data_IF_902522111384
#
_entry.id   IF_902522111384
#
_cell.length_a   1.000
_cell.length_b   1.000
_cell.length_c   1.000
_cell.angle_alpha   90.00
_cell.angle_beta   90.00
_cell.angle_gamma   90.00
#
_symmetry.space_group_name_H-M   'P 1'
#
loop_
_entity.id
_entity.type
_entity.pdbx_description
1 polymer ?
#
# COMPACT_ATOMS: atom_id res chain seq x y z
N UNK A 1 15.89 -29.44 17.35
CA UNK A 1 16.98 -29.89 16.68
C UNK A 1 16.63 -30.82 15.21
N UNK A 2 16.87 -30.44 14.74
CA UNK A 2 16.63 -30.79 12.83
C UNK A 2 17.38 -32.41 12.63
N UNK A 3 16.19 -33.42 12.42
CA UNK A 3 17.07 -34.86 12.16
C UNK A 3 17.56 -34.99 10.49
N UNK A 4 18.75 -35.60 10.74
CA UNK A 4 19.89 -35.84 9.28
C UNK A 4 19.38 -35.93 7.81
N UNK A 5 18.21 -36.28 8.16
CA UNK A 5 17.25 -36.20 6.54
C UNK A 5 15.78 -35.45 6.20
N UNK A 6 15.66 -34.37 7.08
CA UNK A 6 14.84 -33.75 6.50
C UNK A 6 15.48 -31.80 6.38
N UNK A 7 14.89 -31.20 5.17
CA UNK A 7 15.20 -29.76 4.91
C UNK A 7 14.01 -29.22 6.27
N UNK A 8 15.33 -28.44 6.82
CA UNK A 8 14.62 -27.31 8.08
C UNK A 8 14.90 -25.71 7.78
N UNK A 9 14.01 -25.46 7.84
CA UNK A 9 13.68 -23.90 8.54
C UNK A 9 13.83 -23.46 9.20
N UNK A 10 14.68 -22.87 9.57
CA UNK A 10 14.91 -21.64 11.37
C UNK A 10 14.81 -20.69 10.91
N UNK A 11 14.01 -19.61 12.27
CA UNK A 11 13.85 -17.82 11.49
C UNK A 11 14.77 -18.05 13.38
N UNK A 12 15.52 -16.81 13.23
CA UNK A 12 15.99 -16.07 14.14
C UNK A 12 16.23 -14.43 14.25
N UNK A 13 16.01 -14.18 15.34
CA UNK A 13 16.13 -12.85 15.23
C UNK A 13 17.67 -12.43 15.06
N UNK A 14 17.76 -11.00 15.04
CA UNK A 14 19.36 -10.01 15.31
C UNK A 14 19.34 -9.47 16.39
N UNK A 15 19.77 -9.48 17.45
CA UNK A 15 20.03 -7.90 18.79
C UNK A 15 21.30 -6.88 18.21
N UNK A 16 21.57 -7.70 17.33
CA UNK A 16 22.82 -6.68 16.79
C UNK A 16 22.58 -5.76 15.52
N UNK A 17 20.92 -5.34 15.76
CA UNK A 17 20.19 -4.60 14.51
C UNK A 17 21.09 -2.62 14.68
N UNK A 18 21.84 -2.18 13.68
CA UNK A 18 21.84 -1.12 13.69
C UNK A 18 20.83 -0.25 13.42
N UNK A 19 20.56 0.99 14.07
CA UNK A 19 19.91 1.56 13.38
C UNK A 19 19.53 1.85 12.05
N UNK A 20 18.05 2.19 11.41
CA UNK A 20 17.58 2.39 10.14
C UNK A 20 17.40 3.57 9.01
N UNK A 21 18.03 4.43 8.17
CA UNK A 21 18.03 5.49 7.63
C UNK A 21 16.61 5.72 6.54
N UNK A 22 15.96 6.80 6.41
CA UNK A 22 15.91 6.77 5.54
C UNK A 22 15.53 8.44 5.08
N UNK A 23 15.98 8.56 3.93
CA UNK A 23 16.00 10.30 3.46
C UNK A 23 15.29 10.40 2.10
N UNK A 24 14.29 11.42 2.57
CA UNK A 24 13.25 11.50 1.65
C UNK A 24 13.39 13.08 1.19
N UNK A 25 13.25 13.28 -0.04
CA UNK A 25 12.92 14.63 -0.92
C UNK A 25 11.73 14.60 -1.66
N UNK A 26 10.82 15.29 -1.92
CA UNK A 26 9.56 15.54 -2.53
C UNK A 26 8.66 16.81 -3.10
N UNK A 27 8.57 16.77 -4.06
CA UNK A 27 7.77 18.00 -4.54
C UNK A 27 6.69 17.81 -4.82
N UNK A 28 5.29 18.38 -4.09
CA UNK A 28 4.16 17.68 -4.61
C UNK A 28 3.31 19.31 -4.88
N UNK A 29 2.91 18.96 -5.78
CA UNK A 29 1.89 20.26 -6.35
C UNK A 29 0.25 19.81 -6.04
N UNK A 30 -0.13 20.16 -5.84
CA UNK A 30 -2.22 20.27 -5.31
C UNK A 30 -2.93 21.10 -5.34
N UNK A 31 -3.75 21.48 -6.69
CA UNK A 31 -4.87 22.05 -6.75
C UNK A 31 -6.62 21.67 -7.00
N UNK A 32 -7.30 22.40 -6.49
CA UNK A 32 -8.54 22.55 -6.75
C UNK A 32 -8.78 22.34 -8.05
N UNK A 33 -9.96 21.67 -8.62
CA UNK A 33 -10.27 22.23 -9.79
C UNK A 33 -12.02 21.92 -9.59
N UNK A 34 -12.58 22.78 -9.64
CA UNK A 34 -14.11 23.36 -9.53
C UNK A 34 -14.55 22.31 -8.05
N UNK A 35 -15.28 21.45 -8.00
CA UNK A 35 -15.24 20.74 -6.92
C UNK A 35 -14.89 19.87 -6.89
N UNK A 36 -13.38 19.80 -7.37
CA UNK A 36 -12.49 18.03 -7.41
C UNK A 36 -11.15 18.79 -6.84
N UNK A 37 -10.08 17.78 -6.17
CA UNK A 37 -8.84 18.19 -6.06
C UNK A 37 -7.90 17.11 -6.87
N UNK A 38 -7.09 18.04 -7.34
CA UNK A 38 -6.09 16.64 -7.97
C UNK A 38 -4.57 16.89 -7.59
N UNK A 39 -3.97 16.18 -7.26
CA UNK A 39 -2.34 16.15 -6.68
C UNK A 39 -1.59 14.87 -7.42
N UNK A 40 -0.36 16.08 -7.74
CA UNK A 40 0.57 14.66 -8.49
C UNK A 40 2.03 15.27 -7.43
N UNK A 41 3.08 14.36 -7.90
CA UNK A 41 4.12 15.15 -7.24
C UNK A 41 5.39 13.93 -7.77
N UNK A 42 6.40 13.99 -7.56
CA UNK A 42 7.55 13.44 -7.45
C UNK A 42 8.51 13.47 -6.01
N UNK A 43 8.84 12.26 -6.13
CA UNK A 43 9.69 11.74 -4.96
C UNK A 43 11.15 10.88 -5.33
N UNK A 44 12.34 11.46 -4.71
CA UNK A 44 13.48 10.37 -4.21
C UNK A 44 13.75 10.21 -3.02
N UNK A 45 13.94 8.66 -2.65
CA UNK A 45 13.82 8.27 -1.54
C UNK A 45 15.35 7.10 -1.35
N UNK A 46 16.27 7.85 -0.52
CA UNK A 46 17.40 6.94 -0.47
C UNK A 46 17.25 6.05 1.29
N UNK A 47 17.30 4.76 0.73
CA UNK A 47 17.32 4.49 2.44
C UNK A 47 18.79 3.43 2.81
N UNK A 48 19.32 3.38 3.76
CA UNK A 48 20.68 2.91 4.04
C UNK A 48 19.84 2.17 5.37
N UNK A 49 20.67 1.17 5.01
CA UNK A 49 20.80 -0.11 6.30
C UNK A 49 19.24 -0.74 7.08
N UNK A 50 18.11 -0.76 5.90
CA UNK A 50 16.82 -1.31 6.22
C UNK A 50 16.95 -2.69 7.10
N UNK A 51 16.33 -3.06 7.96
CA UNK A 51 16.07 -4.54 8.19
C UNK A 51 15.02 -5.19 7.65
N UNK A 52 15.96 -5.98 7.12
CA UNK A 52 15.26 -6.87 5.68
C UNK A 52 15.34 -8.11 6.38
N UNK A 53 14.79 -9.31 5.96
CA UNK A 53 14.47 -10.67 6.25
C UNK A 53 15.11 -10.93 4.66
N UNK A 54 16.26 -11.63 5.53
CA UNK A 54 17.08 -12.47 4.38
C UNK A 54 17.09 -13.64 4.61
N UNK A 55 18.10 -14.92 3.78
CA UNK A 55 18.44 -16.65 4.17
C UNK A 55 19.29 -16.70 3.32
N UNK A 56 19.70 -17.46 3.91
CA UNK A 56 20.84 -18.64 3.31
C UNK A 56 20.91 -20.00 4.15
N UNK A 57 21.26 -20.45 3.08
CA UNK A 57 21.66 -22.58 3.05
C UNK A 57 22.33 -22.48 3.90
N UNK A 58 22.61 -23.35 5.01
CA UNK A 58 23.34 -23.58 5.95
C UNK A 58 24.03 -25.21 5.84
N UNK A 59 24.83 -25.66 5.54
CA UNK A 59 25.43 -27.12 5.54
C UNK A 59 24.55 -28.08 4.07
N UNK A 60 23.92 -27.10 3.56
CA UNK A 60 23.13 -27.31 1.96
C UNK A 60 21.47 -28.29 2.77
N UNK A 61 21.30 -28.10 4.34
CA UNK A 61 20.23 -28.45 4.54
C UNK A 61 19.50 -27.72 5.31
N UNK A 62 19.81 -26.76 5.63
CA UNK A 62 18.82 -26.01 6.77
C UNK A 62 18.99 -24.26 6.06
N UNK A 63 17.52 -24.13 5.65
CA UNK A 63 17.35 -22.92 5.06
C UNK A 63 17.14 -21.62 6.65
N UNK A 64 18.19 -20.91 6.93
CA UNK A 64 17.92 -20.10 7.84
C UNK A 64 18.10 -18.64 7.51
N UNK A 65 16.29 -17.87 7.93
CA UNK A 65 16.26 -17.00 7.69
C UNK A 65 16.75 -15.97 9.08
N UNK A 66 17.23 -14.49 8.83
CA UNK A 66 17.71 -13.83 9.82
C UNK A 66 17.45 -12.14 9.28
N UNK A 67 16.71 -11.29 10.21
CA UNK A 67 16.81 -9.82 10.28
C UNK A 67 17.99 -9.08 10.24
N UNK A 68 18.48 -8.76 8.91
CA UNK A 68 19.74 -8.06 9.27
C UNK A 68 19.55 -6.55 8.44
N UNK A 69 20.89 -5.89 8.67
CA UNK A 69 20.68 -4.36 8.34
C UNK A 69 21.47 -4.48 6.55
N UNK A 70 20.77 -4.97 5.75
CA UNK A 70 20.62 -5.12 4.24
C UNK A 70 19.98 -4.26 3.02
N UNK A 71 18.81 -3.70 3.69
CA UNK A 71 18.52 -2.68 2.54
C UNK A 71 19.03 -1.66 2.61
N UNK A 72 19.81 -1.48 1.42
CA UNK A 72 20.23 -0.42 0.91
C UNK A 72 19.71 -0.52 -0.39
N UNK A 73 19.37 1.09 -0.94
CA UNK A 73 19.34 1.54 -2.46
C UNK A 73 18.34 3.14 -1.74
N UNK A 74 17.68 2.84 -3.43
CA UNK A 74 16.60 4.28 -3.41
C UNK A 74 15.78 3.95 -4.24
N UNK A 75 14.94 4.78 -4.26
CA UNK A 75 13.77 5.31 -4.96
C UNK A 75 13.64 6.06 -5.36
N UNK A 76 12.63 6.33 -6.53
CA UNK A 76 12.43 7.36 -7.40
C UNK A 76 10.74 7.14 -8.21
N UNK A 77 10.16 8.31 -7.99
CA UNK A 77 9.10 7.86 -8.71
C UNK A 77 8.02 9.19 -8.79
N UNK A 78 6.91 9.03 -9.33
CA UNK A 78 5.72 9.98 -9.70
C UNK A 78 4.42 9.23 -9.51
N UNK A 79 3.80 10.58 -8.33
CA UNK A 79 2.83 10.09 -7.22
C UNK A 79 1.55 11.32 -8.46
N UNK A 80 0.19 10.06 -8.39
CA UNK A 80 -0.86 10.89 -8.85
C UNK A 80 -2.31 10.25 -7.73
N UNK A 81 -2.46 11.06 -7.28
CA UNK A 81 -3.77 11.10 -6.41
C UNK A 81 -5.13 12.53 -6.90
N UNK A 82 -6.03 12.00 -6.56
CA UNK A 82 -7.34 12.92 -6.30
C UNK A 82 -8.63 12.73 -5.84
N UNK A 83 -9.51 13.17 -6.10
CA UNK A 83 -10.74 12.82 -5.55
C UNK A 83 -11.56 13.81 -7.06
N UNK A 84 -12.25 13.17 -7.40
CA UNK A 84 -12.86 13.82 -8.67
C UNK A 84 -14.21 13.57 -8.98
N UNK A 85 -15.07 14.90 -8.64
CA UNK A 85 -16.76 14.77 -9.14
C UNK A 85 -16.61 14.71 -10.40
N UNK A 86 -17.04 13.57 -10.89
CA UNK A 86 -17.41 13.64 -12.32
C UNK A 86 -18.79 14.36 -12.35
N UNK A 87 -19.80 14.10 -11.76
CA UNK A 87 -20.66 14.74 -11.49
C UNK A 87 -21.54 14.48 -9.95
N UNK A 88 -22.93 14.86 -9.89
CA UNK A 88 -23.91 15.24 -8.70
C UNK A 88 -24.12 13.77 -8.28
N UNK A 89 -24.06 12.65 -8.71
CA UNK A 89 -24.29 11.07 -8.00
C UNK A 89 -22.71 10.28 -8.48
N UNK A 90 -21.38 10.41 -9.13
CA UNK A 90 -20.55 9.96 -9.22
C UNK A 90 -18.97 10.93 -8.69
N UNK A 91 -18.55 9.83 -7.62
CA UNK A 91 -17.29 10.57 -7.60
C UNK A 91 -16.26 9.71 -7.91
N UNK A 92 -15.11 9.73 -8.12
CA UNK A 92 -13.95 8.81 -8.24
C UNK A 92 -12.73 9.43 -7.49
N UNK A 93 -12.02 8.76 -6.41
CA UNK A 93 -10.85 8.81 -5.55
C UNK A 93 -9.92 8.03 -6.36
N UNK A 94 -9.26 8.37 -7.49
CA UNK A 94 -7.60 7.13 -7.90
C UNK A 94 -6.38 7.63 -7.22
N UNK A 95 -5.42 6.66 -7.10
CA UNK A 95 -4.39 6.82 -6.43
C UNK A 95 -3.59 6.11 -7.05
N UNK A 96 -1.99 6.74 -7.78
CA UNK A 96 -0.97 5.82 -8.65
C UNK A 96 0.10 6.18 -8.41
N UNK A 97 0.97 5.28 -8.02
CA UNK A 97 2.73 5.66 -7.84
C UNK A 97 3.02 4.58 -8.47
N UNK A 98 3.91 5.30 -9.68
CA UNK A 98 4.79 4.62 -10.78
C UNK A 98 6.22 4.94 -10.09
N UNK A 99 7.11 3.96 -9.81
CA UNK A 99 8.60 4.09 -9.14
C UNK A 99 9.93 3.06 -10.00
N UNK A 100 10.51 3.59 -9.79
CA UNK A 100 11.52 2.60 -9.85
C UNK A 100 12.83 2.37 -8.95
N UNK A 101 13.27 1.46 -8.26
CA UNK A 101 13.68 0.75 -7.15
C UNK A 101 15.07 0.20 -7.41
N UNK A 102 16.37 0.69 -7.28
CA UNK A 102 17.46 0.32 -6.81
C UNK A 102 17.46 0.00 -5.47
N UNK A 103 18.17 -1.44 -5.70
CA UNK A 103 18.74 -2.21 -4.15
C UNK A 103 20.20 -2.55 -4.95
N UNK A 104 20.67 -2.13 -3.47
CA UNK A 104 22.83 -2.31 -3.46
C UNK A 104 22.44 -4.18 -4.06
N UNK A 105 24.01 -4.31 -3.99
CA UNK A 105 24.18 -5.96 -3.77
C UNK A 105 24.56 -6.44 -2.61
N UNK A 106 23.95 -7.18 -1.91
CA UNK A 106 24.37 -7.91 -0.93
C UNK A 106 24.96 -9.17 -0.82
N UNK A 107 26.67 -8.98 -0.97
CA UNK A 107 27.39 -10.16 -1.11
C UNK A 107 27.24 -11.31 -0.36
N UNK A 108 27.17 -11.47 0.95
CA UNK A 108 27.41 -12.30 2.05
C UNK A 108 26.13 -13.39 1.93
N UNK A 109 25.01 -12.91 0.67
CA UNK A 109 24.06 -13.33 0.81
C UNK A 109 23.95 -13.62 -0.62
N UNK A 110 24.70 -13.29 -1.51
CA UNK A 110 24.40 -14.19 -2.86
C UNK A 110 23.31 -13.29 -3.80
N UNK A 111 23.20 -12.38 -3.16
CA UNK A 111 22.44 -11.28 -4.41
C UNK A 111 23.55 -10.01 -4.79
N UNK A 112 23.04 -10.02 -5.82
CA UNK A 112 23.53 -8.99 -6.75
C UNK A 112 22.94 -7.44 -6.66
N UNK A 113 22.98 -6.57 -7.40
CA UNK A 113 22.33 -5.38 -7.45
C UNK A 113 21.01 -5.66 -8.29
N UNK A 114 19.74 -5.06 -8.13
CA UNK A 114 18.90 -5.54 -8.52
C UNK A 114 18.14 -3.86 -9.06
N UNK A 115 17.88 -3.65 -10.36
CA UNK A 115 17.12 -2.57 -10.14
C UNK A 115 15.34 -2.96 -10.75
N UNK A 116 14.53 -2.33 -10.36
CA UNK A 116 13.08 -2.95 -10.72
C UNK A 116 11.62 -1.65 -10.99
N UNK A 117 11.83 -1.57 -11.95
CA UNK A 117 10.17 -0.72 -12.06
C UNK A 117 8.85 -1.35 -11.74
N UNK A 118 8.47 -0.50 -10.72
CA UNK A 118 6.62 -0.77 -10.24
C UNK A 118 5.80 -0.09 -10.00
N UNK A 119 4.33 -0.44 -9.92
CA UNK A 119 3.64 0.47 -9.46
C UNK A 119 2.67 0.29 -8.78
N UNK A 120 2.27 1.04 -7.67
CA UNK A 120 0.74 0.96 -7.23
C UNK A 120 -0.22 1.62 -7.12
N UNK A 121 -1.85 1.01 -7.33
CA UNK A 121 -2.83 1.81 -7.88
C UNK A 121 -4.04 1.57 -6.90
N UNK A 122 -4.68 2.37 -6.51
CA UNK A 122 -5.92 2.50 -6.12
C UNK A 122 -6.88 3.25 -6.26
N UNK A 123 -8.15 2.57 -6.63
CA UNK A 123 -9.11 3.68 -7.29
C UNK A 123 -10.56 3.81 -5.71
N UNK A 124 -11.12 4.43 -5.55
CA UNK A 124 -12.30 4.18 -5.07
C UNK A 124 -13.21 5.18 -5.81
N UNK A 125 -14.66 4.26 -6.66
CA UNK A 125 -15.35 5.11 -7.13
C UNK A 125 -16.58 4.75 -6.16
N UNK A 126 -17.63 5.74 -6.08
CA UNK A 126 -18.35 6.06 -5.24
C UNK A 126 -19.49 6.61 -6.15
N UNK A 127 -20.59 5.81 -6.17
CA UNK A 127 -21.94 6.49 -6.26
C UNK A 127 -23.07 6.99 -5.82
N UNK A 128 -23.27 8.07 -5.77
CA UNK A 128 -24.88 8.12 -4.89
C UNK A 128 -25.82 8.07 -5.42
N UNK A 129 -26.90 7.03 -5.04
CA UNK A 129 -28.07 6.41 -5.77
C UNK A 129 -29.63 7.16 -4.72
N UNK A 130 -30.24 7.41 -5.51
CA UNK A 130 -31.84 8.04 -4.85
C UNK A 130 -32.13 6.86 -3.57
N UNK A 131 -32.86 7.39 -2.28
CA UNK A 131 -33.02 7.11 -1.62
C UNK A 131 -31.85 6.74 -0.67
N UNK A 132 -30.93 7.59 -0.45
CA UNK A 132 -29.67 7.76 0.64
C UNK A 132 -29.20 6.47 0.23
N UNK A 133 -29.24 5.53 -1.05
CA UNK A 133 -28.23 4.74 -0.91
C UNK A 133 -26.68 5.24 -1.81
N UNK A 134 -25.93 4.50 -1.55
CA UNK A 134 -24.24 4.57 -1.83
C UNK A 134 -23.92 3.51 -2.31
N UNK A 135 -23.59 3.17 -3.56
CA UNK A 135 -22.74 2.24 -4.44
C UNK A 135 -21.52 2.47 -4.10
N UNK A 136 -20.36 1.55 -3.77
CA UNK A 136 -18.65 1.88 -4.14
C UNK A 136 -18.40 0.55 -4.27
N UNK A 137 -16.91 1.02 -5.67
CA UNK A 137 -16.27 0.28 -5.93
C UNK A 137 -14.75 0.89 -5.52
N UNK A 138 -14.40 -0.31 -4.77
CA UNK A 138 -13.07 -0.48 -4.17
C UNK A 138 -11.83 -1.03 -5.08
N UNK A 139 -10.74 -0.82 -5.79
CA UNK A 139 -9.90 -1.63 -6.10
C UNK A 139 -8.56 -1.11 -6.03
N UNK A 140 -7.60 -2.51 -5.39
CA UNK A 140 -6.32 -1.75 -5.26
C UNK A 140 -4.89 -3.35 -5.96
N UNK A 141 -4.18 -2.71 -6.87
CA UNK A 141 -3.25 -3.42 -7.17
C UNK A 141 -1.74 -2.94 -7.13
N UNK A 142 -1.07 -3.56 -6.45
CA UNK A 142 0.35 -3.42 -6.25
C UNK A 142 1.66 -4.60 -7.97
N UNK A 143 2.14 -3.77 -8.64
CA UNK A 143 2.60 -4.63 -9.39
C UNK A 143 3.71 -5.37 -8.58
N UNK A 144 4.24 -6.54 -9.43
CA UNK A 144 5.58 -7.49 -8.70
C UNK A 144 6.74 -6.23 -8.43
N UNK A 145 7.05 -6.50 -7.06
CA UNK A 145 8.48 -5.53 -6.49
C UNK A 145 9.26 -6.40 -6.02
N UNK A 146 10.10 -5.58 -6.10
CA UNK A 146 11.68 -6.58 -5.49
C UNK A 146 11.81 -5.77 -3.70
N UNK A 147 12.23 -7.13 -3.21
CA UNK A 147 12.66 -6.44 -1.86
C UNK A 147 14.01 -6.92 -1.44
N UNK A 148 15.01 -6.67 -1.75
CA UNK A 148 16.54 -7.39 -1.03
C UNK A 148 17.02 -8.78 -2.06
N UNK A 149 16.41 -10.10 -1.25
CA UNK A 149 16.35 -11.52 -2.13
C UNK A 149 14.74 -11.69 -2.79
N UNK A 150 14.27 -11.19 -2.35
CA UNK A 150 12.15 -11.12 -3.20
C UNK A 150 12.23 -10.61 -3.83
N UNK A 151 11.26 -11.49 -4.72
CA UNK A 151 10.13 -10.78 -5.79
C UNK A 151 9.14 -11.11 -5.05
N UNK A 152 8.33 -10.26 -4.67
CA UNK A 152 7.08 -10.02 -4.46
C UNK A 152 5.86 -9.69 -5.05
N UNK A 153 4.75 -10.82 -5.22
CA UNK A 153 3.70 -10.48 -5.98
C UNK A 153 2.58 -10.77 -5.54
N UNK A 154 1.39 -9.95 -5.17
CA UNK A 154 -0.03 -9.91 -4.74
C UNK A 154 -1.15 -10.09 -5.73
N UNK A 155 -2.25 -10.68 -5.67
CA UNK A 155 -3.60 -10.48 -6.11
C UNK A 155 -4.43 -9.09 -5.86
N UNK A 156 -4.74 -8.64 -7.09
CA UNK A 156 -5.72 -7.40 -7.38
C UNK A 156 -6.94 -7.48 -6.07
N UNK A 157 -7.23 -6.63 -5.08
CA UNK A 157 -8.27 -6.64 -4.44
C UNK A 157 -9.49 -5.89 -4.51
N UNK A 158 -10.73 -5.99 -5.28
CA UNK A 158 -11.56 -5.11 -5.28
C UNK A 158 -13.03 -5.66 -4.24
N UNK A 159 -13.39 -4.28 -4.42
CA UNK A 159 -14.41 -4.85 -3.21
C UNK A 159 -15.79 -3.79 -3.75
N UNK A 160 -16.69 -4.62 -3.42
CA UNK A 160 -18.01 -4.00 -4.28
C UNK A 160 -19.08 -3.41 -3.03
N UNK A 161 -19.48 -2.61 -2.45
CA UNK A 161 -20.06 -2.46 -1.15
C UNK A 161 -21.49 -1.40 -1.74
N UNK A 162 -22.65 -1.69 -0.93
CA UNK A 162 -23.88 -1.35 -1.43
C UNK A 162 -24.23 -1.04 0.06
N UNK A 163 -24.38 0.52 0.32
CA UNK A 163 -24.64 1.14 1.95
C UNK A 163 -25.97 1.81 1.86
N UNK A 164 -26.85 1.23 2.40
CA UNK A 164 -27.97 2.64 2.86
C UNK A 164 -28.06 3.19 4.47
N UNK A 165 -28.01 4.61 3.83
CA UNK A 165 -28.54 5.15 5.67
C UNK A 165 -29.92 5.04 5.68
N UNK A 166 -29.93 4.09 6.85
CA UNK A 166 -32.01 4.03 7.49
C UNK A 166 -31.77 5.10 8.52
N UNK A 167 -30.95 6.13 8.95
CA UNK A 167 -30.94 7.32 9.92
C UNK A 167 -29.69 7.84 9.81
N UNK A 168 -29.94 9.34 10.37
CA UNK A 168 -28.22 9.97 10.44
C UNK A 168 -27.38 9.06 11.58
N UNK A 169 -27.90 8.40 12.33
CA UNK A 169 -27.20 7.78 13.37
C UNK A 169 -26.82 6.24 12.87
N UNK A 170 -27.99 5.35 11.94
CA UNK A 170 -27.79 4.22 11.62
C UNK A 170 -27.33 3.64 10.29
N UNK A 171 -26.78 3.27 9.89
CA UNK A 171 -26.06 2.78 8.42
C UNK A 171 -26.14 1.40 8.32
N UNK A 172 -26.26 0.70 6.91
CA UNK A 172 -25.82 -0.87 6.86
C UNK A 172 -25.52 -0.78 5.70
N UNK A 173 -24.92 -1.86 5.59
CA UNK A 173 -23.25 -1.93 4.73
C UNK A 173 -23.05 -3.05 4.19
N UNK A 174 -23.17 -3.49 2.80
CA UNK A 174 -23.41 -5.14 2.40
C UNK A 174 -21.93 -5.14 1.55
N UNK A 175 -20.79 -5.90 1.83
CA UNK A 175 -19.59 -5.49 0.66
C UNK A 175 -19.54 -7.09 -0.20
N UNK A 176 -19.29 -7.28 -0.89
CA UNK A 176 -18.25 -8.18 -1.51
C UNK A 176 -16.95 -8.10 -1.88
N UNK A 177 -16.03 -8.78 -0.88
CA UNK A 177 -14.55 -9.38 -1.23
C UNK A 177 -14.69 -10.08 -2.79
N UNK A 178 -13.66 -9.54 -3.35
CA UNK A 178 -12.91 -10.43 -4.49
C UNK A 178 -14.17 -11.33 -5.47
N UNK A 179 -15.47 -10.88 -5.56
CA UNK A 179 -16.41 -11.48 -6.06
C UNK A 179 -16.30 -11.93 -7.62
N UNK A 180 -15.57 -11.81 -7.72
CA UNK A 180 -14.80 -12.46 -9.38
C UNK A 180 -13.53 -13.54 -9.02
N UNK A 181 -13.44 -14.26 -7.96
CA UNK A 181 -12.27 -14.99 -7.91
C UNK A 181 -12.78 -15.85 -6.73
N UNK A 182 -11.83 -17.36 -6.99
CA UNK A 182 -12.11 -18.24 -6.10
C UNK A 182 -11.13 -17.82 -4.59
N UNK A 183 -9.89 -18.21 -5.13
CA UNK A 183 -8.71 -18.29 -4.42
C UNK A 183 -8.06 -16.37 -4.95
N UNK A 184 -7.72 -15.86 -3.38
CA UNK A 184 -6.90 -14.41 -3.50
C UNK A 184 -5.31 -14.93 -3.03
N UNK A 185 -4.42 -14.74 -3.96
CA UNK A 185 -3.00 -14.30 -3.61
C UNK A 185 -2.85 -13.40 -2.59
N UNK A 186 -2.54 -13.64 -1.47
CA UNK A 186 -2.21 -12.83 -0.06
C UNK A 186 -1.00 -12.34 -0.35
N UNK A 187 -0.32 -13.46 -0.48
CA UNK A 187 1.48 -13.26 -1.18
C UNK A 187 1.75 -14.36 -1.45
N UNK A 188 2.49 -13.88 -2.81
CA UNK A 188 3.66 -14.78 -3.72
C UNK A 188 4.69 -14.25 -3.65
N UNK A 189 6.03 -14.74 -2.76
CA UNK A 189 7.24 -14.87 -2.49
C UNK A 189 8.10 -15.47 -3.28
N UNK A 190 9.04 -15.24 -4.68
CA UNK A 190 9.99 -15.91 -4.81
C UNK A 190 11.08 -15.32 -4.52
N UNK A 191 12.14 -16.51 -3.63
CA UNK A 191 13.43 -15.69 -3.14
C UNK A 191 14.53 -16.40 -3.99
N UNK A 192 15.40 -16.01 -4.90
CA UNK A 192 16.58 -15.89 -5.31
C UNK A 192 17.60 -15.90 -5.15
N UNK A 193 18.84 -16.47 -4.60
CA UNK A 193 19.69 -16.29 -4.31
C UNK A 193 21.09 -17.38 -5.46
N UNK A 194 22.10 -17.06 -5.35
CA UNK A 194 22.64 -17.58 -6.19
C UNK A 194 22.94 -19.29 -5.79
N UNK A 195 22.50 -19.64 -5.13
CA UNK A 195 22.44 -20.84 -3.99
C UNK A 195 21.29 -21.75 -4.32
N UNK A 196 20.31 -20.85 -4.08
CA UNK A 196 19.20 -21.43 -3.90
C UNK A 196 17.85 -20.40 -4.69
N UNK A 197 17.00 -20.92 -4.69
CA UNK A 197 15.51 -20.65 -5.30
C UNK A 197 14.45 -21.16 -4.52
N UNK A 198 13.59 -20.50 -3.80
CA UNK A 198 12.63 -20.54 -3.33
C UNK A 198 11.38 -19.86 -3.56
N UNK A 199 10.29 -20.41 -4.06
CA UNK A 199 8.82 -19.75 -4.24
C UNK A 199 7.96 -20.18 -2.69
N UNK A 200 7.22 -19.17 -2.22
CA UNK A 200 6.73 -19.10 -1.06
C UNK A 200 5.05 -18.75 -1.98
N UNK A 201 4.14 -19.17 -1.67
CA UNK A 201 3.01 -19.00 -2.45
C UNK A 201 1.86 -19.16 -0.98
N UNK A 202 0.71 -17.91 -0.83
CA UNK A 202 -0.16 -18.03 0.20
C UNK A 202 -1.65 -17.48 -0.22
N UNK A 203 -2.24 -18.38 -0.67
CA UNK A 203 -3.92 -17.71 -1.27
C UNK A 203 -4.86 -18.23 0.07
N UNK A 204 -5.52 -17.72 -0.15
CA UNK A 204 -6.92 -17.40 0.28
C UNK A 204 -8.40 -18.27 0.03
N UNK A 205 -9.21 -18.57 0.31
CA UNK A 205 -10.31 -19.32 -0.67
C UNK A 205 -11.09 -17.72 -0.22
N UNK A 206 -11.91 -17.46 -1.08
CA UNK A 206 -12.99 -15.88 -1.40
C UNK A 206 -13.54 -15.74 -2.24
N UNK A 207 -14.01 -17.66 -2.57
CA UNK A 207 -15.35 -17.30 -3.51
C UNK A 207 -16.55 -16.80 -2.19
N UNK A 208 -16.91 -16.04 -3.04
CA UNK A 208 -18.43 -15.44 -2.48
C UNK A 208 -18.55 -14.46 -1.11
N UNK A 209 -17.24 -14.39 -0.51
CA UNK A 209 -16.80 -13.55 0.17
C UNK A 209 -17.75 -12.63 0.62
N UNK A 210 -18.71 -12.51 1.28
CA UNK A 210 -19.94 -11.16 2.04
C UNK A 210 -19.80 -11.22 3.32
N UNK A 211 -19.68 -10.07 3.46
CA UNK A 211 -19.76 -9.50 4.88
C UNK A 211 -20.83 -8.16 4.83
N UNK A 212 -22.02 -8.55 6.34
CA UNK A 212 -22.73 -7.22 6.72
C UNK A 212 -21.73 -6.69 7.44
N UNK A 213 -22.20 -4.91 7.65
CA UNK A 213 -22.26 -3.88 8.58
C UNK A 213 -23.09 -3.24 8.55
N UNK A 214 -23.00 -3.52 10.39
CA UNK A 214 -24.20 -2.21 10.73
C UNK A 214 -23.17 -1.18 11.43
N UNK A 215 -23.49 -0.22 11.19
CA UNK A 215 -22.76 0.74 12.17
C UNK A 215 -23.79 2.27 12.62
N UNK A 216 -23.47 2.25 14.15
CA UNK A 216 -24.31 2.83 14.58
C UNK A 216 -24.19 4.37 15.43
N UNK A 217 -24.05 5.26 15.14
CA UNK A 217 -23.69 6.62 15.76
C UNK A 217 -24.25 7.15 16.88
N UNK A 218 -23.91 7.01 17.93
CA UNK A 218 -24.44 8.15 19.11
C UNK A 218 -23.30 9.04 19.54
N UNK A 219 -23.99 10.75 20.02
CA UNK A 219 -23.49 11.73 19.87
C UNK A 219 -23.77 12.07 21.03
N UNK A 220 -23.33 12.52 21.87
CA UNK A 220 -23.93 13.06 23.32
C UNK A 220 -22.99 14.25 23.77
N UNK A 221 -23.43 14.85 24.50
CA UNK A 221 -22.58 16.42 24.99
C UNK A 221 -23.01 17.83 23.78
N UNK A 222 -22.83 18.98 25.29
CA UNK A 222 -22.85 20.07 24.00
C UNK A 222 -22.28 20.00 23.32
N UNK A 223 -22.70 20.70 21.75
CA UNK A 223 -21.70 21.27 20.70
C UNK A 223 -20.98 22.28 20.97
N UNK A 224 -19.60 22.26 21.14
CA UNK A 224 -18.64 23.44 21.40
C UNK A 224 -18.90 24.52 20.64
N UNK A 225 -19.00 25.71 20.96
CA UNK A 225 -19.12 26.80 19.53
C UNK A 225 -17.71 26.13 18.91
N UNK A 226 -17.49 26.24 17.73
CA UNK A 226 -16.34 26.45 17.24
C UNK A 226 -16.13 28.43 17.24
N UNK A 227 -14.47 28.60 17.56
CA UNK A 227 -14.30 29.96 17.41
C UNK A 227 -14.26 30.04 15.97
N UNK A 228 -14.88 31.05 15.49
CA UNK A 228 -14.79 31.77 14.06
C UNK A 228 -13.21 32.09 14.09
N UNK A 229 -12.37 31.23 13.58
CA UNK A 229 -11.23 31.82 13.22
C UNK A 229 -11.30 32.65 12.10
N UNK A 230 -11.73 34.02 12.20
CA UNK A 230 -11.12 34.90 11.11
C UNK A 230 -10.17 34.16 10.10
N UNK A 231 -10.66 33.75 8.70
CA UNK A 231 -9.62 33.72 8.09
C UNK A 231 -9.48 34.52 6.79
N UNK A 232 -8.62 35.69 7.59
CA UNK A 232 -7.68 36.69 6.85
C UNK A 232 -6.82 36.32 6.22
N UNK A 233 -7.61 36.23 5.12
CA UNK A 233 -6.79 35.87 3.68
C UNK A 233 -5.82 37.06 3.29
N UNK A 234 -4.67 37.10 3.60
CA UNK A 234 -3.94 38.51 2.80
C UNK A 234 -3.48 38.13 1.56
N UNK A 235 -4.89 38.80 1.06
CA UNK A 235 -4.90 39.25 -0.69
C UNK A 235 -3.20 39.87 -0.66
N UNK A 236 -2.24 39.12 -0.92
CA UNK A 236 -0.82 39.98 -1.06
C UNK A 236 -1.07 40.50 -2.12
N UNK A 237 -1.67 41.08 -2.81
CA UNK A 237 -1.87 42.11 -4.31
C UNK A 237 -0.28 42.26 -4.84
N UNK A 238 0.79 41.23 -5.16
CA UNK A 238 2.00 41.44 -5.79
C UNK A 238 1.47 41.33 -7.11
N UNK A 239 2.10 42.40 -7.92
CA UNK A 239 2.17 42.84 -9.48
C UNK A 239 3.44 41.53 -9.81
N UNK A 240 2.65 40.91 -10.68
CA UNK A 240 3.58 40.53 -12.39
C UNK A 240 4.49 41.27 -12.28
N UNK A 241 5.75 40.97 -11.97
CA UNK A 241 7.40 41.60 -12.70
C UNK A 241 7.65 40.05 -12.84
N UNK A 242 7.57 39.67 -13.55
CA UNK A 242 8.59 38.17 -14.68
C UNK A 242 8.03 37.46 -14.88
#
# INVERSE_FOLDING_TARGET
MCESNRLCYNFKGNPYLNPSYNNKVELNFSAPVKNSYISTGVYYNYFNDNFRRVTKIIDGRISESSVENVGTGYEYGVNFSGSVKINKWWQINPYLSVYNLNLNSIEGYGVKERQKAAFRANATSIFTLPKKFVLFVFTQYNSPYISTQNLNKRGGLYVIGLEKEIKKSLKLSLTAINPFMENFTVSNTITESENFWQETNMDVYVKNLITLRVTYTFNYGNKIKKLDRQKDVETDGNKSVF
#
